data_IF_674084806724
#
_entry.id   IF_674084806724
#
_cell.length_a   1.000
_cell.length_b   1.000
_cell.length_c   1.000
_cell.angle_alpha   90.00
_cell.angle_beta   90.00
_cell.angle_gamma   90.00
#
_symmetry.space_group_name_H-M   'P 1'
#
loop_
_entity.id
_entity.type
_entity.pdbx_description
1 polymer ?
#
# COMPACT_ATOMS: atom_id res chain seq x y z
N UNK A 1 -4.30 22.27 6.91
CA UNK A 1 -4.02 21.36 8.08
C UNK A 1 -3.88 22.41 8.88
N UNK A 2 -4.14 22.39 10.16
CA UNK A 2 -3.90 22.71 11.71
C UNK A 2 -2.47 22.63 12.31
N UNK A 3 -1.19 23.49 11.69
CA UNK A 3 0.18 23.39 11.88
C UNK A 3 -0.09 22.92 13.49
N UNK A 4 0.10 23.22 14.33
CA UNK A 4 -0.37 23.02 15.71
C UNK A 4 -0.46 21.37 15.84
N UNK A 5 -1.88 20.92 15.08
CA UNK A 5 -2.37 19.66 15.23
C UNK A 5 -1.09 18.76 14.54
N UNK A 6 -1.11 19.13 13.25
CA UNK A 6 0.25 18.56 12.75
C UNK A 6 1.86 18.12 13.36
N UNK A 7 1.99 19.35 14.18
CA UNK A 7 3.08 19.13 15.01
C UNK A 7 2.88 17.38 16.28
N UNK A 8 1.81 18.09 16.98
CA UNK A 8 1.48 17.00 17.83
C UNK A 8 1.17 15.67 17.81
N UNK A 9 0.23 15.30 16.28
CA UNK A 9 0.85 14.06 15.74
C UNK A 9 2.03 13.69 15.73
N UNK A 10 2.69 14.96 14.88
CA UNK A 10 4.44 14.24 14.51
C UNK A 10 4.94 13.64 16.21
N UNK A 11 4.85 14.51 17.79
CA UNK A 11 5.39 14.12 18.50
C UNK A 11 4.61 12.94 18.92
N UNK A 12 3.71 12.72 18.93
CA UNK A 12 2.83 11.72 19.11
C UNK A 12 3.64 10.62 18.60
N UNK A 13 3.93 10.71 17.25
CA UNK A 13 4.21 9.35 16.83
C UNK A 13 5.66 9.28 16.40
N UNK A 14 6.39 10.08 17.25
CA UNK A 14 7.89 10.13 17.25
C UNK A 14 7.78 9.27 18.34
N UNK A 15 7.07 8.78 19.70
CA UNK A 15 7.03 8.10 20.78
C UNK A 15 7.40 6.71 20.67
N UNK A 16 6.62 5.94 18.96
CA UNK A 16 6.47 5.27 18.54
C UNK A 16 6.86 4.78 17.30
N UNK A 17 7.75 5.59 16.87
CA UNK A 17 8.36 5.40 15.70
C UNK A 17 10.09 6.08 16.10
N UNK A 18 10.63 4.76 16.10
CA UNK A 18 12.62 4.79 16.05
C UNK A 18 12.65 6.04 14.75
N UNK A 19 12.45 5.52 13.70
CA UNK A 19 13.03 6.55 12.61
C UNK A 19 12.42 7.32 12.48
N UNK A 20 11.74 7.79 12.81
CA UNK A 20 10.99 9.14 12.73
C UNK A 20 11.78 10.90 13.04
N UNK A 21 12.16 11.49 11.73
CA UNK A 21 12.63 12.42 11.81
C UNK A 21 11.50 14.01 12.45
N UNK A 22 11.79 14.56 13.33
CA UNK A 22 10.74 16.11 13.78
C UNK A 22 11.54 16.81 12.88
N UNK A 23 10.78 16.99 11.82
CA UNK A 23 11.00 17.91 11.04
C UNK A 23 9.52 19.25 11.58
N UNK A 24 10.11 20.45 12.06
CA UNK A 24 9.28 20.98 11.95
C UNK A 24 8.43 21.39 11.29
N UNK A 25 8.94 21.34 9.89
CA UNK A 25 8.02 21.84 8.48
C UNK A 25 6.74 20.64 7.94
N UNK A 26 6.04 20.47 9.53
CA UNK A 26 4.50 19.68 8.69
C UNK A 26 3.73 20.51 7.57
N UNK A 27 4.05 21.74 7.34
CA UNK A 27 3.44 22.31 6.02
C UNK A 27 4.22 21.49 4.47
N UNK A 28 5.03 20.75 4.55
CA UNK A 28 5.29 19.50 3.53
C UNK A 28 4.35 18.75 3.21
N UNK A 29 3.19 17.98 4.55
CA UNK A 29 3.20 16.49 4.52
C UNK A 29 1.45 17.10 4.54
N UNK A 30 0.73 16.03 3.48
CA UNK A 30 -0.97 15.81 3.89
C UNK A 30 -0.45 14.88 4.98
N UNK A 31 -1.92 15.31 5.88
CA UNK A 31 -1.91 13.75 7.05
C UNK A 31 -3.28 13.05 6.67
N UNK A 32 -3.72 12.16 7.01
CA UNK A 32 -4.52 11.38 6.92
C UNK A 32 -4.99 10.14 7.64
N UNK A 33 -5.76 10.86 8.64
CA UNK A 33 -6.46 10.16 9.94
C UNK A 33 -6.87 9.71 9.78
N UNK A 34 -7.18 8.25 10.76
CA UNK A 34 -7.94 7.47 10.61
C UNK A 34 -8.72 7.05 11.93
N UNK A 35 -10.05 7.52 12.30
CA UNK A 35 -10.78 7.34 13.12
C UNK A 35 -11.39 6.51 13.36
N UNK A 36 -12.12 5.95 14.69
CA UNK A 36 -13.18 5.08 15.01
C UNK A 36 -14.48 6.15 15.22
N UNK A 37 -15.64 6.31 14.79
CA UNK A 37 -17.20 6.79 14.85
C UNK A 37 -17.90 6.36 16.25
N UNK A 38 -17.88 6.67 17.34
CA UNK A 38 -19.11 6.77 17.87
C UNK A 38 -20.13 7.92 18.50
N UNK A 39 -21.01 7.29 19.04
CA UNK A 39 -21.84 8.76 20.08
C UNK A 39 -21.46 9.40 20.86
N UNK A 40 -20.02 9.27 20.61
CA UNK A 40 -18.94 10.07 21.49
C UNK A 40 -18.44 11.12 20.75
N UNK A 41 -18.06 11.09 19.42
CA UNK A 41 -17.71 11.05 18.49
C UNK A 41 -16.64 10.64 17.59
N UNK A 42 -15.46 11.25 17.08
CA UNK A 42 -14.46 10.83 15.90
C UNK A 42 -12.83 10.57 16.95
N UNK A 43 -12.95 9.14 17.56
CA UNK A 43 -11.57 8.54 18.08
C UNK A 43 -10.31 8.22 17.43
N UNK A 44 -9.64 8.75 17.38
CA UNK A 44 -8.02 9.01 16.17
C UNK A 44 -7.85 7.37 16.65
N UNK A 45 -7.43 6.68 15.31
CA UNK A 45 -6.93 5.01 15.82
C UNK A 45 -5.76 4.82 15.00
N UNK A 46 -5.25 5.68 14.11
CA UNK A 46 -4.06 5.72 13.49
C UNK A 46 -4.02 7.05 12.15
N UNK A 47 -2.90 6.86 11.74
CA UNK A 47 -2.42 7.80 10.34
C UNK A 47 -1.87 7.51 9.57
N UNK A 48 -1.43 7.92 8.35
CA UNK A 48 -0.22 8.20 7.96
C UNK A 48 0.00 9.89 7.10
N UNK A 49 0.97 9.70 7.13
CA UNK A 49 1.49 11.54 6.33
C UNK A 49 1.72 11.20 4.83
N UNK A 50 1.93 12.03 3.82
CA UNK A 50 2.24 11.56 2.74
C UNK A 50 2.99 13.04 2.06
N UNK A 51 4.18 13.12 1.65
CA UNK A 51 4.40 14.72 1.27
C UNK A 51 3.68 14.82 -0.48
N UNK A 52 3.25 16.21 0.07
CA UNK A 52 2.98 17.15 -0.95
C UNK A 52 3.56 17.02 -2.55
N UNK A 53 5.20 17.45 -2.56
CA UNK A 53 6.17 16.78 -3.45
C UNK A 53 6.75 15.44 -3.10
N UNK A 54 6.57 14.47 -3.98
CA UNK A 54 7.79 13.40 -3.53
C UNK A 54 8.30 13.06 -4.99
N UNK A 55 9.64 13.39 -5.26
CA UNK A 55 10.24 13.36 -6.09
C UNK A 55 10.78 11.51 -6.45
N UNK A 56 10.96 10.76 -5.30
CA UNK A 56 11.05 9.40 -5.30
C UNK A 56 9.26 8.71 -5.30
N UNK A 57 8.18 9.25 -5.32
CA UNK A 57 6.96 9.02 -5.54
C UNK A 57 6.53 8.44 -4.47
N UNK A 58 6.80 8.54 -3.33
CA UNK A 58 6.35 8.44 -1.81
C UNK A 58 4.79 8.60 -1.67
N UNK A 59 3.96 7.67 -1.50
CA UNK A 59 2.63 7.39 -1.39
C UNK A 59 2.03 7.62 0.09
N UNK A 60 3.35 7.09 1.24
CA UNK A 60 2.93 7.03 2.30
C UNK A 60 4.87 7.39 2.96
N UNK A 61 4.92 8.16 3.71
CA UNK A 61 5.99 8.96 4.59
C UNK A 61 5.88 7.83 5.86
N UNK A 62 5.34 8.65 6.86
CA UNK A 62 4.93 7.61 8.17
C UNK A 62 3.63 6.72 8.32
N UNK A 63 3.94 5.84 8.77
CA UNK A 63 2.83 5.37 9.23
C UNK A 63 2.57 5.04 10.61
N UNK A 64 1.44 4.91 11.43
CA UNK A 64 1.41 4.89 12.82
C UNK A 64 -0.08 3.96 12.79
N UNK A 65 -0.36 2.96 13.41
CA UNK A 65 -1.79 2.41 14.18
C UNK A 65 -1.22 2.58 15.80
N UNK A 66 -1.91 3.65 16.43
CA UNK A 66 -1.82 3.50 18.18
C UNK A 66 -1.51 2.48 18.45
N UNK A 67 -1.26 2.15 19.60
CA UNK A 67 -0.63 1.14 20.19
C UNK A 67 -1.94 0.05 20.63
N UNK A 68 -2.94 0.65 21.64
CA UNK A 68 -4.01 -0.03 22.17
C UNK A 68 -5.28 -0.46 20.64
N UNK A 69 -5.13 0.23 19.43
CA UNK A 69 -5.40 -0.35 18.06
C UNK A 69 -4.71 -1.16 17.25
N UNK A 70 -3.50 -1.49 17.52
CA UNK A 70 -2.49 -2.30 16.77
C UNK A 70 -3.41 -4.18 16.52
N UNK A 71 -2.93 -4.80 15.91
CA UNK A 71 -3.19 -5.79 15.27
C UNK A 71 -4.95 -5.87 15.02
N UNK A 72 -5.55 -4.97 14.87
CA UNK A 72 -7.42 -4.76 14.66
C UNK A 72 -6.87 -4.59 12.93
N UNK A 73 -6.51 -4.54 12.29
CA UNK A 73 -6.56 -4.18 10.92
C UNK A 73 -6.25 -3.29 10.13
N UNK A 74 -6.11 -1.71 10.85
CA UNK A 74 -5.82 -0.41 10.43
C UNK A 74 -5.05 -0.23 10.13
N UNK A 75 -3.35 -0.53 10.49
CA UNK A 75 -2.54 -0.83 9.37
C UNK A 75 -2.29 -0.97 8.23
N UNK A 76 -3.68 -2.73 7.84
CA UNK A 76 -3.95 -2.90 6.45
C UNK A 76 -4.87 -1.84 5.75
N UNK A 77 -5.33 -1.52 6.32
CA UNK A 77 -6.72 -0.32 5.56
C UNK A 77 -5.53 1.00 5.50
N UNK A 78 -4.73 1.82 6.46
CA UNK A 78 -4.35 2.75 5.93
C UNK A 78 -3.54 2.85 4.86
N UNK A 79 -2.61 1.71 4.70
CA UNK A 79 -1.74 1.07 3.38
C UNK A 79 -2.91 0.85 1.82
N UNK A 80 -3.70 0.22 2.25
CA UNK A 80 -4.92 0.13 1.02
C UNK A 80 -5.66 1.71 0.65
N UNK A 81 -5.79 2.32 1.91
CA UNK A 81 -5.81 3.36 1.55
C UNK A 81 -5.27 4.62 0.91
N UNK A 82 -4.07 4.37 1.29
CA UNK A 82 -2.47 5.47 0.42
C UNK A 82 -3.00 4.91 -0.95
N UNK A 83 -2.99 3.48 -1.13
CA UNK A 83 -2.70 3.06 -2.92
C UNK A 83 -4.57 3.52 -3.80
N UNK A 84 -5.72 3.60 -3.02
CA UNK A 84 -6.93 3.82 -3.31
C UNK A 84 -6.39 6.08 -3.78
N UNK A 85 -5.69 6.26 -2.96
CA UNK A 85 -5.65 7.85 -3.62
C UNK A 85 -4.40 8.39 -4.54
N UNK A 86 -3.89 6.88 -4.36
CA UNK A 86 -2.59 6.79 -6.11
C UNK A 86 -2.83 6.66 -7.20
N UNK A 87 -3.90 5.61 -6.99
CA UNK A 87 -5.10 5.67 -8.19
C UNK A 87 -6.24 6.54 -8.34
N UNK A 88 -6.26 7.12 -8.10
CA UNK A 88 -7.31 8.58 -7.91
C UNK A 88 -6.19 10.16 -8.47
N UNK A 89 -5.20 10.01 -8.43
CA UNK A 89 -4.27 10.50 -8.75
C UNK A 89 -3.57 10.03 -10.36
N UNK A 90 -3.62 9.12 -10.66
CA UNK A 90 -3.14 8.27 -12.01
C UNK A 90 -1.72 8.28 -11.65
N UNK A 91 -1.06 7.84 -10.65
CA UNK A 91 -0.26 7.81 -9.90
C UNK A 91 0.40 6.50 -9.69
N UNK A 92 1.88 5.93 -9.89
CA UNK A 92 2.10 4.39 -9.31
C UNK A 92 2.93 5.43 -7.71
N UNK A 93 3.07 4.24 -6.60
CA UNK A 93 3.66 4.79 -5.38
C UNK A 93 4.25 3.47 -4.97
N UNK A 94 5.03 3.98 -3.42
CA UNK A 94 5.68 2.86 -2.78
C UNK A 94 5.70 4.03 -1.30
N UNK A 95 6.02 3.38 -0.31
CA UNK A 95 6.01 4.19 1.14
C UNK A 95 7.58 4.24 1.24
N UNK A 96 8.20 5.46 1.37
CA UNK A 96 9.48 5.37 1.98
C UNK A 96 10.25 4.96 3.33
N UNK A 97 11.25 4.85 3.11
CA UNK A 97 11.89 3.74 3.51
C UNK A 97 13.40 4.29 4.21
N UNK A 98 13.62 3.99 5.56
CA UNK A 98 12.93 2.45 6.16
C UNK A 98 11.69 2.16 6.76
N UNK A 99 11.17 1.17 6.19
CA UNK A 99 9.94 1.03 7.51
C UNK A 99 9.85 0.31 8.59
N UNK A 100 9.37 0.86 9.22
CA UNK A 100 9.84 -0.45 10.59
C UNK A 100 9.10 -2.16 10.58
N UNK A 101 9.74 -2.69 11.31
CA UNK A 101 9.01 -4.04 11.46
C UNK A 101 8.20 -4.52 11.38
N UNK A 102 7.21 -3.82 12.25
CA UNK A 102 5.53 -3.82 11.58
C UNK A 102 4.89 -3.55 10.78
N UNK A 103 5.37 -2.27 10.23
CA UNK A 103 4.96 -1.61 9.19
C UNK A 103 5.62 -2.50 7.81
N UNK A 104 6.81 -2.44 7.59
CA UNK A 104 7.13 -3.83 6.57
C UNK A 104 6.15 -5.06 6.71
N UNK A 105 5.49 -5.82 7.61
CA UNK A 105 4.98 -7.22 7.53
C UNK A 105 3.52 -6.76 6.81
N UNK A 106 3.06 -5.29 7.49
CA UNK A 106 2.09 -5.01 6.58
C UNK A 106 1.58 -4.84 5.55
N UNK A 107 2.75 -3.99 4.84
CA UNK A 107 3.13 -3.70 4.13
C UNK A 107 3.17 -4.74 2.86
N UNK A 108 3.88 -5.94 3.22
CA UNK A 108 3.85 -7.42 2.28
C UNK A 108 3.01 -8.02 2.33
N UNK A 109 1.91 -7.86 3.32
CA UNK A 109 1.07 -8.70 3.72
C UNK A 109 -0.59 -7.92 2.99
N UNK A 110 -0.32 -6.46 2.44
CA UNK A 110 -1.34 -5.64 1.75
C UNK A 110 -0.76 -5.83 -0.40
N UNK A 111 0.22 -6.19 0.45
CA UNK A 111 0.72 -6.05 -1.80
C UNK A 111 0.71 -7.25 -2.13
N UNK A 112 0.75 -8.30 -1.38
CA UNK A 112 0.47 -10.01 -1.68
C UNK A 112 -0.59 -10.33 -1.54
N UNK A 113 -1.60 -9.88 -1.05
CA UNK A 113 -3.05 -10.32 -0.68
C UNK A 113 -3.78 -9.24 -2.24
N UNK A 114 -2.85 -7.68 -2.45
CA UNK A 114 -3.83 -7.16 -3.89
C UNK A 114 -3.21 -7.93 -5.46
N UNK A 115 -1.99 -8.10 -5.09
CA UNK A 115 -1.82 -8.53 -6.57
C UNK A 115 -2.09 -9.89 -7.18
N UNK A 116 -2.00 -10.89 -5.39
CA UNK A 116 -2.88 -12.11 -5.80
C UNK A 116 -4.32 -12.16 -6.18
N UNK A 117 -5.08 -11.26 -5.91
CA UNK A 117 -6.62 -10.88 -6.00
C UNK A 117 -6.51 -10.65 -7.73
N UNK A 118 -5.24 -9.87 -7.98
CA UNK A 118 -5.84 -9.06 -9.09
C UNK A 118 -5.31 -10.25 -10.31
N UNK A 119 -3.88 -11.33 -9.98
CA UNK A 119 -3.80 -12.86 -10.48
C UNK A 119 -4.78 -13.44 -10.77
N UNK A 120 -5.71 -13.53 -9.47
CA UNK A 120 -6.68 -14.82 -9.73
C UNK A 120 -7.65 -14.44 -10.58
N UNK A 121 -7.96 -13.10 -10.62
CA UNK A 121 -9.16 -12.23 -11.64
C UNK A 121 -8.91 -11.58 -12.62
N UNK A 122 -7.18 -11.60 -12.83
CA UNK A 122 -7.04 -10.92 -14.59
C UNK A 122 -6.86 -12.55 -15.33
N UNK A 123 -7.35 -11.68 -16.48
CA UNK A 123 -7.23 -12.52 -17.81
C UNK A 123 -5.63 -12.77 -18.71
N UNK A 124 -4.62 -12.20 -17.36
CA UNK A 124 -3.36 -12.50 -17.67
C UNK A 124 -3.34 -14.08 -17.71
N UNK A 125 -3.84 -14.62 -16.62
CA UNK A 125 -3.62 -15.96 -16.63
C UNK A 125 -4.51 -17.02 -17.67
N UNK A 126 -3.80 -18.03 -18.44
CA UNK A 126 -4.75 -18.82 -19.26
C UNK A 126 -5.35 -20.03 -18.24
N UNK A 127 -5.94 -20.57 -18.72
CA UNK A 127 -6.70 -21.74 -17.83
C UNK A 127 -5.83 -22.79 -16.98
N UNK A 128 -4.61 -22.64 -17.64
CA UNK A 128 -4.27 -23.63 -16.99
C UNK A 128 -2.64 -22.78 -16.16
N UNK A 129 -2.74 -21.87 -15.73
CA UNK A 129 -2.32 -20.67 -14.58
C UNK A 129 -0.47 -20.23 -15.14
N UNK A 130 -0.70 -20.38 -16.56
CA UNK A 130 -0.10 -19.87 -17.19
C UNK A 130 -0.22 -18.44 -17.61
N UNK A 131 1.02 -17.55 -17.61
CA UNK A 131 1.01 -16.18 -18.21
C UNK A 131 0.48 -16.46 -20.23
N UNK A 132 -0.69 -15.68 -19.85
CA UNK A 132 -0.74 -15.35 -21.20
C UNK A 132 0.21 -15.43 -22.39
N UNK A 133 0.77 -16.12 -23.44
CA UNK A 133 1.91 -15.90 -24.37
C UNK A 133 1.87 -15.27 -25.29
N UNK A 134 1.17 -14.27 -25.16
CA UNK A 134 0.48 -12.65 -25.84
C UNK A 134 0.90 -11.69 -25.06
N UNK A 135 1.18 -11.89 -23.74
CA UNK A 135 2.17 -10.77 -22.99
C UNK A 135 3.51 -11.17 -22.76
N UNK A 136 4.38 -10.53 -23.17
CA UNK A 136 5.80 -10.47 -22.58
C UNK A 136 5.75 -9.96 -20.86
N UNK A 137 6.64 -10.72 -20.12
CA UNK A 137 7.03 -10.74 -19.19
C UNK A 137 6.99 -9.15 -18.32
N UNK A 138 7.78 -8.11 -19.11
CA UNK A 138 7.87 -6.78 -18.94
C UNK A 138 6.76 -6.18 -18.72
N UNK A 139 5.55 -6.61 -19.73
CA UNK A 139 4.02 -5.72 -19.77
C UNK A 139 3.35 -6.40 -18.71
N UNK A 140 4.05 -7.48 -18.77
CA UNK A 140 3.35 -8.00 -16.90
C UNK A 140 2.64 -7.25 -15.68
N UNK A 141 4.15 -6.74 -15.33
CA UNK A 141 4.58 -6.14 -14.31
C UNK A 141 3.93 -4.84 -14.69
N UNK A 142 3.84 -3.59 -15.68
CA UNK A 142 3.41 -2.65 -16.19
C UNK A 142 2.17 -2.48 -15.43
N UNK A 143 1.34 -3.68 -16.11
CA UNK A 143 -0.01 -3.77 -16.68
C UNK A 143 -0.50 -4.21 -14.53
N UNK A 144 0.06 -4.75 -14.32
CA UNK A 144 -0.20 -4.79 -12.71
C UNK A 144 -0.20 -3.82 -12.10
N UNK A 145 1.12 -2.83 -12.13
CA UNK A 145 1.49 -1.42 -11.32
C UNK A 145 0.04 -0.85 -11.90
N UNK A 146 -0.01 -0.68 -13.33
CA UNK A 146 -1.37 -0.23 -13.45
C UNK A 146 -2.56 0.12 -12.71
N UNK A 147 -2.76 -1.46 -12.73
CA UNK A 147 -4.14 -1.65 -11.73
C UNK A 147 -4.56 -1.46 -10.81
N UNK A 148 -3.15 -1.54 -10.09
CA UNK A 148 -2.85 -1.74 -8.30
C UNK A 148 -1.73 -0.16 -7.44
N UNK A 149 -1.74 0.77 -8.53
CA UNK A 149 -0.71 1.74 -8.29
C UNK A 149 0.50 1.49 -7.71
N UNK A 150 0.83 -0.31 -7.69
CA UNK A 150 2.13 -0.39 -6.86
C UNK A 150 3.16 -0.04 -7.92
N UNK A 151 4.67 0.48 -7.39
CA UNK A 151 5.79 0.25 -8.35
C UNK A 151 6.16 -1.13 -8.59
N UNK A 152 6.37 -1.24 -9.93
CA UNK A 152 6.61 -2.19 -10.59
C UNK A 152 7.78 -3.19 -9.73
N UNK A 153 8.86 -2.40 -8.89
CA UNK A 153 9.80 -2.96 -8.20
C UNK A 153 9.41 -3.92 -6.75
N UNK A 154 8.08 -3.13 -6.24
CA UNK A 154 7.60 -3.85 -4.97
C UNK A 154 6.80 -5.19 -5.38
N UNK A 155 6.47 -5.16 -6.52
CA UNK A 155 5.81 -6.56 -7.45
C UNK A 155 6.71 -7.33 -7.85
N UNK A 156 7.68 -6.82 -8.35
CA UNK A 156 8.75 -7.55 -8.33
C UNK A 156 9.13 -8.81 -7.23
N UNK A 157 9.33 -7.92 -6.50
CA UNK A 157 10.01 -8.12 -4.91
C UNK A 157 9.06 -9.21 -3.98
N UNK A 158 7.60 -8.57 -4.58
CA UNK A 158 6.31 -9.65 -3.62
C UNK A 158 6.63 -10.91 -4.80
N UNK A 159 6.01 -11.38 -5.96
CA UNK A 159 6.23 -12.35 -6.89
C UNK A 159 7.33 -13.15 -6.32
N UNK A 160 8.93 -12.84 -6.50
CA UNK A 160 9.75 -13.55 -5.95
C UNK A 160 9.34 -14.11 -4.61
N UNK A 161 9.22 -13.75 -4.07
CA UNK A 161 8.83 -13.60 -2.50
C UNK A 161 7.65 -15.10 -1.93
N UNK A 162 7.25 -14.93 -3.49
CA UNK A 162 5.99 -16.00 -3.27
C UNK A 162 6.24 -17.18 -4.50
N UNK A 163 7.69 -16.81 -5.23
CA UNK A 163 8.00 -17.90 -5.02
C UNK A 163 7.10 -18.34 -7.15
N UNK A 164 6.64 -17.66 -7.24
CA UNK A 164 5.78 -17.06 -8.63
C UNK A 164 6.57 -16.30 -9.85
N UNK A 165 7.59 -16.63 -9.48
CA UNK A 165 8.66 -16.29 -10.83
C UNK A 165 9.38 -17.54 -11.45
N UNK A 166 9.88 -17.47 -12.54
CA UNK A 166 10.89 -18.81 -12.55
C UNK A 166 11.39 -17.50 -13.64
N UNK A 167 12.94 -18.23 -14.23
CA UNK A 167 13.30 -18.12 -15.11
C UNK A 167 13.58 -18.63 -16.16
N UNK A 168 13.37 -18.45 -17.47
CA UNK A 168 13.26 -19.77 -18.17
C UNK A 168 14.00 -19.29 -19.73
N UNK A 169 14.42 -20.16 -20.33
CA UNK A 169 15.21 -19.73 -21.64
C UNK A 169 15.53 -18.46 -22.03
N UNK A 170 16.15 -17.35 -20.99
CA UNK A 170 16.67 -15.87 -20.89
C UNK A 170 15.79 -15.29 -20.43
N UNK A 171 14.21 -15.88 -19.88
CA UNK A 171 13.50 -14.46 -19.94
C UNK A 171 12.55 -15.30 -17.75
N UNK A 172 12.14 -13.94 -17.49
CA UNK A 172 11.72 -13.88 -16.26
C UNK A 172 9.78 -14.33 -16.78
N UNK A 173 9.53 -15.63 -16.21
CA UNK A 173 7.88 -16.04 -16.67
C UNK A 173 7.26 -16.08 -14.90
N UNK A 174 6.32 -15.12 -15.42
CA UNK A 174 5.20 -15.49 -13.61
C UNK A 174 4.31 -17.16 -13.83
N UNK A 175 4.87 -18.02 -13.21
CA UNK A 175 4.01 -18.92 -13.10
C UNK A 175 3.23 -18.66 -11.70
N UNK A 176 1.84 -18.46 -12.13
CA UNK A 176 0.96 -18.23 -10.85
C UNK A 176 0.43 -19.75 -10.74
N UNK A 177 0.73 -20.97 -10.24
CA UNK A 177 0.27 -21.99 -9.98
C UNK A 177 -1.23 -21.64 -9.01
N UNK A 178 -2.24 -21.80 -9.53
CA UNK A 178 -3.42 -21.46 -8.71
C UNK A 178 -3.17 -21.99 -7.13
N UNK A 179 -3.22 -23.33 -7.00
CA UNK A 179 -3.15 -23.94 -5.78
C UNK A 179 -1.87 -22.79 -4.59
N UNK A 180 -0.74 -22.79 -5.36
CA UNK A 180 0.00 -21.90 -4.69
C UNK A 180 -0.38 -20.61 -4.19
N UNK A 181 -0.99 -20.01 -5.25
CA UNK A 181 -1.65 -18.79 -4.90
C UNK A 181 -2.84 -18.96 -3.85
N UNK A 182 -3.59 -19.55 -4.02
CA UNK A 182 -4.81 -19.81 -2.86
C UNK A 182 -4.38 -20.26 -1.28
N UNK A 183 -3.10 -20.84 -1.48
CA UNK A 183 -2.12 -21.09 -0.20
C UNK A 183 -2.15 -19.69 0.32
N UNK A 184 -1.06 -18.95 -0.41
CA UNK A 184 -0.86 -17.48 0.20
C UNK A 184 -1.89 -17.11 0.63
N UNK A 185 -2.72 -16.31 -0.14
CA UNK A 185 -4.19 -15.55 -0.15
C UNK A 185 -4.78 -16.41 1.06
N UNK A 186 -5.11 -17.83 1.50
CA UNK A 186 -5.36 -18.00 2.78
C UNK A 186 -4.55 -17.99 3.95
N UNK A 187 -3.06 -17.58 3.73
CA UNK A 187 -1.99 -17.67 4.78
C UNK A 187 -2.00 -16.12 5.14
N UNK A 188 -2.49 -15.03 4.03
CA UNK A 188 -2.03 -13.48 4.50
C UNK A 188 -3.36 -13.10 5.61
N UNK A 189 -4.11 -14.25 5.97
CA UNK A 189 -5.28 -13.89 7.08
C UNK A 189 -6.37 -13.50 6.34
N UNK A 190 -7.22 -13.12 7.35
CA UNK A 190 -8.50 -12.32 6.94
C UNK A 190 -8.20 -10.75 6.15
N UNK A 191 -8.95 -10.59 5.23
CA UNK A 191 -8.66 -8.80 4.26
C UNK A 191 -8.37 -8.17 4.70
N UNK A 192 -8.40 -7.85 6.48
CA UNK A 192 -8.70 -6.70 6.91
C UNK A 192 -9.48 -5.83 6.74
N UNK A 193 -9.62 -4.61 7.07
CA UNK A 193 -10.89 -3.46 6.81
C UNK A 193 -10.86 -3.18 4.90
N UNK A 194 -11.82 -3.40 4.57
CA UNK A 194 -11.66 -2.78 2.71
C UNK A 194 -11.82 -1.42 2.77
N UNK A 195 -11.33 -0.76 1.90
CA UNK A 195 -11.55 1.14 1.57
C UNK A 195 -12.64 0.52 0.32
N UNK A 196 -14.18 1.28 0.65
CA UNK A 196 -14.73 1.60 0.16
C UNK A 196 -14.68 2.74 -1.09
N UNK A 197 -14.28 2.42 -1.88
CA UNK A 197 -14.21 3.66 -3.05
C UNK A 197 -15.38 4.73 -3.17
N UNK A 198 -16.08 4.18 -3.45
CA UNK A 198 -17.42 4.87 -3.52
C UNK A 198 -17.69 5.98 -2.39
N UNK A 199 -17.43 5.91 -1.43
CA UNK A 199 -17.33 6.72 -0.29
C UNK A 199 -15.75 7.53 0.00
N UNK A 200 -15.05 7.68 -1.20
CA UNK A 200 -13.61 8.48 -1.29
C UNK A 200 -13.92 9.66 -1.41
N UNK A 201 -14.47 10.80 -0.94
CA UNK A 201 -15.05 12.33 -1.02
C UNK A 201 -13.22 12.90 -1.06
N UNK A 202 -12.72 12.86 -2.68
CA UNK A 202 -11.70 13.49 -2.30
C UNK A 202 -10.91 13.98 -3.94
N UNK A 203 -10.27 14.72 -3.81
CA UNK A 203 -9.79 15.41 -5.31
C UNK A 203 -8.13 15.73 -4.92
N UNK A 204 -7.32 15.60 -5.77
CA UNK A 204 -5.47 15.48 -5.55
C UNK A 204 -5.39 16.81 -4.89
N UNK A 205 -4.23 17.40 -4.20
CA UNK A 205 -4.07 18.37 -4.18
C UNK A 205 -3.31 19.01 -5.06
N UNK A 206 -3.82 20.22 -5.68
CA UNK A 206 -3.31 21.17 -6.73
C UNK A 206 -2.53 21.89 -6.20
N UNK A 207 -1.01 22.60 -6.19
CA UNK A 207 -0.25 23.85 -6.15
C UNK A 207 -1.36 25.37 -6.38
N UNK A 208 -1.34 25.65 -5.75
CA UNK A 208 -1.72 27.02 -5.84
C UNK A 208 -0.51 28.13 -6.92
N UNK A 209 -0.86 27.97 -8.31
CA UNK A 209 0.08 28.77 -9.01
C UNK A 209 0.13 29.99 -8.81
#
# INVERSE_FOLDING_TARGET
>A
MNKVYGQNLCYLAKLFLDHKTLYYDVDLFLFYVLCEYDDRGCHMVGYFSKEKHSEESYNLACILTLPPYQRKGYGKFLIAFSYELSKKECKVGTPERPLSGLGLLSYRGCVENVVGCVLCNSPLLCPNGNLCSCLGVVNAYTELSDMTAIKAEDILTTLQSLELIQYRKGQDVIYANPKVLDRHLKATGRGGLEVDVSKLIWTPYKEQS
#
